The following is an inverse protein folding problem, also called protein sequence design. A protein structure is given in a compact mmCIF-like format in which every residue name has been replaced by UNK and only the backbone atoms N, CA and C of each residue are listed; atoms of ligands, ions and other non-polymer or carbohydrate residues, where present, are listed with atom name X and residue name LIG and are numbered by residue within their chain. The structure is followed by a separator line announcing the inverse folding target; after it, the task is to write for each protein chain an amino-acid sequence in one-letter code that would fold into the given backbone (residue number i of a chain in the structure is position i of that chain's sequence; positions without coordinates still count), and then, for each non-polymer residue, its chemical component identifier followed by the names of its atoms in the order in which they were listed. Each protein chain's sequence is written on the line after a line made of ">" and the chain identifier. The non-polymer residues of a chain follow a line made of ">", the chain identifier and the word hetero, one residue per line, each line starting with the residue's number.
data_IF_181435830642
#
_entry.id   IF_181435830642
#
_cell.length_a   1.000
_cell.length_b   1.000
_cell.length_c   1.000
_cell.angle_alpha   90.00
_cell.angle_beta   90.00
_cell.angle_gamma   90.00
#
_symmetry.space_group_name_H-M   'P 1'
#
loop_
_entity.id
_entity.type
_entity.pdbx_description
1 polymer ?
#
# COMPACT_ATOMS: atom_id res chain seq x y z
N UNK A 1 -20.74 3.93 -21.19
CA UNK A 1 -20.90 4.79 -19.24
C UNK A 1 -20.56 5.99 -19.22
N UNK A 2 -21.68 7.35 -19.25
CA UNK A 2 -21.32 8.11 -19.28
C UNK A 2 -20.84 8.81 -17.06
N UNK A 3 -19.56 9.13 -16.53
CA UNK A 3 -19.94 9.24 -15.47
C UNK A 3 -19.85 11.02 -15.17
N UNK A 4 -20.93 11.37 -14.24
CA UNK A 4 -21.33 12.34 -13.91
C UNK A 4 -21.28 12.35 -12.21
N UNK A 5 -20.81 13.69 -11.49
CA UNK A 5 -21.11 14.10 -10.10
C UNK A 5 -22.57 14.45 -10.02
N UNK A 6 -23.02 13.92 -8.90
CA UNK A 6 -24.08 14.11 -8.66
C UNK A 6 -24.62 14.52 -7.53
N UNK A 7 -25.46 15.20 -6.64
CA UNK A 7 -25.46 15.02 -5.35
C UNK A 7 -27.08 14.49 -4.77
N UNK A 8 -26.51 13.63 -3.95
CA UNK A 8 -27.94 12.56 -3.54
C UNK A 8 -28.36 13.10 -2.05
N UNK A 9 -30.01 13.27 -2.27
CA UNK A 9 -30.65 13.54 -1.45
C UNK A 9 -31.54 13.03 -0.89
N UNK A 10 -32.24 12.53 0.37
CA UNK A 10 -33.15 11.45 0.56
C UNK A 10 -34.58 11.88 1.20
N UNK A 11 -35.20 11.45 1.03
CA UNK A 11 -36.80 11.99 1.26
C UNK A 11 -37.60 10.53 2.00
N UNK A 12 -38.65 11.41 2.66
CA UNK A 12 -39.28 10.29 3.44
C UNK A 12 -40.79 9.31 3.41
N UNK A 13 -40.61 9.14 1.75
CA UNK A 13 -41.42 8.38 1.16
C UNK A 13 -41.32 6.55 1.35
N UNK A 14 -41.95 6.20 1.70
CA UNK A 14 -41.97 4.85 2.13
C UNK A 14 -41.85 3.66 0.34
N UNK A 15 -42.24 4.50 -0.12
CA UNK A 15 -42.28 3.73 -1.88
C UNK A 15 -40.67 3.73 -2.46
N UNK A 16 -40.54 2.63 -3.90
CA UNK A 16 -39.09 2.97 -4.57
C UNK A 16 -39.17 3.84 -5.41
N UNK A 17 -38.94 5.50 -5.34
CA UNK A 17 -38.82 6.14 -6.35
C UNK A 17 -37.70 7.06 -6.26
N UNK A 18 -36.74 7.12 -7.27
CA UNK A 18 -35.76 8.22 -7.16
C UNK A 18 -36.02 8.97 -8.22
N UNK A 19 -35.93 10.08 -8.35
CA UNK A 19 -35.90 11.84 -8.53
C UNK A 19 -34.75 12.01 -9.10
N UNK A 20 -34.62 12.26 -10.32
CA UNK A 20 -33.60 13.06 -10.94
C UNK A 20 -33.72 14.70 -11.22
N UNK A 21 -33.13 15.51 -11.49
CA UNK A 21 -33.17 16.57 -11.65
C UNK A 21 -33.61 17.24 -13.46
N UNK A 22 -33.86 17.61 -13.74
CA UNK A 22 -34.08 18.02 -15.26
C UNK A 22 -32.91 17.88 -16.21
N UNK A 23 -31.55 18.53 -15.80
CA UNK A 23 -30.48 18.34 -16.66
C UNK A 23 -30.13 17.19 -16.54
N UNK A 24 -30.12 16.43 -15.33
CA UNK A 24 -29.35 15.60 -15.27
C UNK A 24 -30.02 14.06 -15.66
N UNK A 25 -31.34 13.78 -15.57
CA UNK A 25 -32.08 13.16 -16.49
C UNK A 25 -32.10 13.21 -17.89
N UNK A 26 -31.69 14.16 -18.91
CA UNK A 26 -31.40 14.23 -19.80
C UNK A 26 -30.08 14.22 -20.11
N UNK A 27 -29.15 14.29 -18.99
CA UNK A 27 -27.68 13.84 -19.73
C UNK A 27 -27.40 12.21 -19.36
N UNK A 28 -28.86 11.76 -18.52
CA UNK A 28 -28.45 10.09 -18.35
C UNK A 28 -29.75 9.60 -19.50
N UNK A 29 -29.94 10.40 -20.50
CA UNK A 29 -30.98 9.62 -21.28
C UNK A 29 -32.31 8.85 -20.70
N UNK A 30 -32.83 9.36 -19.47
CA UNK A 30 -33.59 9.30 -18.70
C UNK A 30 -35.32 10.00 -18.90
N UNK A 31 -35.71 10.42 -20.38
CA UNK A 31 -36.85 11.20 -20.44
C UNK A 31 -37.73 9.84 -20.86
N UNK A 32 -38.88 10.09 -20.40
CA UNK A 32 -39.66 9.22 -20.79
C UNK A 32 -39.77 7.70 -20.34
N UNK A 33 -38.79 7.41 -19.26
CA UNK A 33 -38.46 5.93 -18.46
C UNK A 33 -39.47 6.21 -17.50
N UNK A 34 -40.47 5.17 -17.06
CA UNK A 34 -41.04 4.64 -16.16
C UNK A 34 -40.24 4.03 -14.91
N UNK A 35 -39.24 3.77 -15.03
CA UNK A 35 -38.54 2.59 -14.34
C UNK A 35 -36.65 2.39 -14.74
N UNK A 36 -35.68 2.28 -13.61
CA UNK A 36 -34.87 1.70 -13.82
C UNK A 36 -34.05 1.69 -12.52
N UNK A 37 -32.91 0.47 -13.17
CA UNK A 37 -32.06 0.02 -12.08
C UNK A 37 -31.28 1.10 -11.20
N UNK A 38 -31.74 0.92 -9.67
CA UNK A 38 -30.38 1.56 -9.19
C UNK A 38 -29.25 0.82 -8.30
N UNK A 39 -27.86 1.47 -8.74
CA UNK A 39 -27.32 0.17 -7.98
C UNK A 39 -26.06 1.15 -7.38
N UNK A 40 -25.77 0.33 -6.20
CA UNK A 40 -24.69 0.56 -5.36
C UNK A 40 -24.04 -1.15 -4.77
N UNK A 41 -22.42 -0.70 -5.45
CA UNK A 41 -21.52 -1.87 -4.95
C UNK A 41 -22.03 -2.95 -6.04
N UNK A 42 -22.69 -4.36 -5.34
CA UNK A 42 -23.46 -5.32 -5.54
C UNK A 42 -24.63 -5.67 -5.22
N UNK A 43 -25.23 -4.16 -4.74
CA UNK A 43 -27.23 -4.31 -5.05
C UNK A 43 -27.47 -3.88 -6.04
N UNK A 44 -28.81 -4.01 -6.50
CA UNK A 44 -29.41 -3.81 -7.77
C UNK A 44 -30.69 -3.72 -7.31
N UNK A 45 -31.46 -2.59 -7.37
CA UNK A 45 -32.72 -2.77 -7.04
C UNK A 45 -33.61 -1.41 -8.42
N UNK A 46 -35.09 -2.09 -8.79
CA UNK A 46 -35.44 -1.36 -9.73
C UNK A 46 -36.40 -0.03 -8.39
N UNK A 47 -36.48 0.62 -9.58
CA UNK A 47 -36.72 2.03 -8.71
C UNK A 47 -38.23 2.63 -9.91
N UNK A 48 -39.05 3.54 -9.68
CA UNK A 48 -39.81 3.99 -10.30
C UNK A 48 -39.18 5.17 -11.11
N UNK A 49 -39.16 6.08 -11.48
CA UNK A 49 -38.08 7.09 -11.70
C UNK A 49 -39.13 8.45 -12.14
N UNK A 50 -39.06 9.21 -11.60
CA UNK A 50 -39.79 11.03 -11.94
C UNK A 50 -38.28 12.13 -12.06
N UNK A 51 -38.71 12.91 -12.43
CA UNK A 51 -38.40 14.18 -12.91
C UNK A 51 -38.25 15.30 -11.85
N UNK A 52 -37.57 16.05 -11.84
CA UNK A 52 -37.79 17.57 -10.74
C UNK A 52 -37.25 18.66 -11.34
N UNK A 53 -37.95 19.73 -11.64
CA UNK A 53 -37.36 20.99 -12.80
C UNK A 53 -36.43 21.74 -11.02
N UNK A 54 -34.97 21.51 -11.12
CA UNK A 54 -34.21 22.03 -10.35
C UNK A 54 -32.97 21.88 -11.26
N UNK A 55 -32.04 22.74 -11.15
CA UNK A 55 -30.66 23.41 -11.36
C UNK A 55 -29.47 22.33 -11.37
N UNK A 56 -28.49 21.99 -11.81
CA UNK A 56 -27.37 21.45 -11.18
C UNK A 56 -27.85 19.79 -11.32
N UNK A 57 -26.88 18.67 -11.25
CA UNK A 57 -27.70 17.50 -10.47
C UNK A 57 -27.44 17.14 -9.81
N UNK A 58 -28.92 16.66 -9.40
CA UNK A 58 -29.24 15.83 -8.03
C UNK A 58 -30.09 15.04 -8.42
N UNK A 59 -30.09 14.00 -6.76
CA UNK A 59 -30.65 12.65 -7.54
C UNK A 59 -31.34 12.40 -5.50
N UNK A 60 -33.00 12.71 -5.67
CA UNK A 60 -33.61 12.26 -4.59
C UNK A 60 -33.83 10.89 -4.59
N UNK A 61 -33.89 10.53 -3.14
CA UNK A 61 -33.93 8.91 -3.19
C UNK A 61 -35.40 8.88 -1.71
N UNK A 62 -36.18 8.14 -2.34
CA UNK A 62 -37.27 7.95 -1.03
C UNK A 62 -36.37 6.92 0.02
N UNK A 63 -37.03 6.90 0.96
CA UNK A 63 -36.68 6.09 1.94
C UNK A 63 -36.73 4.78 1.80
N UNK A 64 -38.08 4.29 1.10
CA UNK A 64 -37.73 2.79 0.58
C UNK A 64 -36.71 2.37 -0.49
N UNK A 65 -36.68 3.41 -1.26
CA UNK A 65 -35.35 2.76 -2.12
C UNK A 65 -33.82 2.95 -1.59
N UNK A 66 -33.86 4.20 -0.95
CA UNK A 66 -32.38 3.89 -0.08
C UNK A 66 -32.13 2.90 0.95
N UNK A 67 -33.06 2.37 1.65
CA UNK A 67 -33.16 1.43 2.52
C UNK A 67 -33.01 -0.14 2.03
N UNK A 68 -33.41 0.05 0.66
CA UNK A 68 -33.28 -1.59 -0.24
C UNK A 68 -31.78 -1.58 -0.88
N UNK A 69 -31.13 -0.16 -1.92
CA UNK A 69 -29.91 0.20 -2.23
C UNK A 69 -28.93 0.35 -1.47
N UNK A 70 -29.31 0.32 -0.04
CA UNK A 70 -28.73 0.85 1.43
C UNK A 70 -27.66 1.76 0.99
N UNK A 71 -27.95 2.68 0.59
CA UNK A 71 -26.50 3.99 0.31
C UNK A 71 -26.98 4.72 1.72
N UNK A 72 -25.73 4.85 1.96
CA UNK A 72 -25.53 4.71 3.33
C UNK A 72 -25.26 6.21 4.00
N UNK A 73 -25.33 7.42 3.11
CA UNK A 73 -25.33 8.92 3.18
C UNK A 73 -25.73 9.76 2.24
N UNK A 74 -26.10 11.04 2.47
CA UNK A 74 -26.30 11.79 1.22
C UNK A 74 -25.11 13.04 0.70
N UNK A 75 -24.93 13.57 0.04
CA UNK A 75 -24.12 14.51 -0.47
C UNK A 75 -23.47 13.79 -1.77
N UNK A 76 -22.44 14.68 -2.11
CA UNK A 76 -21.86 14.43 -3.77
C UNK A 76 -21.39 13.01 -3.63
N UNK A 77 -21.51 12.47 -4.65
CA UNK A 77 -20.95 11.03 -5.45
C UNK A 77 -20.71 11.04 -6.80
N UNK A 78 -20.09 9.97 -7.41
CA UNK A 78 -20.43 9.61 -8.70
C UNK A 78 -21.50 8.81 -9.03
N UNK A 79 -22.06 9.21 -10.18
CA UNK A 79 -22.88 8.36 -10.97
C UNK A 79 -22.30 8.03 -12.08
N UNK A 80 -22.46 6.78 -12.54
CA UNK A 80 -22.05 6.03 -13.97
C UNK A 80 -23.50 5.50 -14.19
N UNK A 81 -23.53 5.81 -15.88
CA UNK A 81 -24.99 5.32 -16.35
C UNK A 81 -24.63 4.04 -17.71
N UNK A 82 -25.30 2.94 -17.54
CA UNK A 82 -25.18 2.16 -19.12
C UNK A 82 -26.56 2.44 -19.55
N UNK A 83 -26.25 3.20 -20.62
CA UNK A 83 -27.58 3.55 -21.94
C UNK A 83 -28.63 3.66 -21.36
N UNK A 84 -29.25 4.09 -20.14
CA UNK A 84 -30.39 4.37 -18.88
C UNK A 84 -30.81 3.12 -18.63
N UNK A 85 -30.54 1.94 -18.60
CA UNK A 85 -30.98 0.60 -18.11
C UNK A 85 -30.77 0.62 -16.25
N UNK A 86 -29.41 1.02 -16.61
CA UNK A 86 -28.49 0.86 -14.80
C UNK A 86 -27.74 2.08 -14.52
N UNK A 87 -28.51 2.94 -13.22
CA UNK A 87 -27.57 3.98 -12.61
C UNK A 87 -27.38 3.45 -11.56
N UNK A 88 -25.79 3.70 -11.67
CA UNK A 88 -25.09 3.01 -9.94
C UNK A 88 -24.33 4.21 -9.59
N UNK A 89 -24.78 4.76 -8.55
CA UNK A 89 -24.33 5.43 -7.75
C UNK A 89 -22.86 4.57 -7.10
N UNK A 90 -21.37 5.28 -6.76
CA UNK A 90 -19.93 4.93 -6.37
C UNK A 90 -19.31 5.62 -6.91
N UNK A 91 -18.14 5.25 -6.57
CA UNK A 91 -18.11 3.94 -6.17
C UNK A 91 -18.61 3.53 -4.51
N UNK A 92 -18.69 2.30 -4.46
CA UNK A 92 -18.06 1.66 -2.73
C UNK A 92 -17.30 1.19 -2.57
N UNK A 93 -16.15 1.75 -1.97
CA UNK A 93 -14.97 1.81 -1.82
C UNK A 93 -14.71 1.25 0.01
N UNK A 94 -14.69 -0.44 0.00
CA UNK A 94 -14.14 -1.12 1.21
C UNK A 94 -12.63 -0.70 1.66
N UNK A 95 -12.33 -0.22 3.11
CA UNK A 95 -10.89 -0.29 3.39
C UNK A 95 -10.72 -1.34 4.45
N UNK A 96 -10.49 -2.61 4.15
CA UNK A 96 -10.15 -3.34 5.14
C UNK A 96 -9.07 -3.80 6.07
N UNK A 97 -9.70 -3.47 7.38
CA UNK A 97 -8.62 -3.29 8.35
C UNK A 97 -9.02 -4.53 9.50
N UNK A 98 -8.01 -4.39 10.42
CA UNK A 98 -8.45 -4.97 11.77
C UNK A 98 -8.59 -3.87 12.99
N UNK A 99 -9.54 -4.48 13.44
CA UNK A 99 -10.71 -3.37 14.55
C UNK A 99 -9.52 -3.71 15.72
N UNK A 100 -9.17 -2.63 16.78
CA UNK A 100 -8.37 -2.48 17.58
C UNK A 100 -9.01 -1.99 19.53
N UNK A 101 -10.13 -2.00 19.23
CA UNK A 101 -10.47 -1.02 20.16
C UNK A 101 -12.19 -1.00 20.50
N UNK A 102 -12.17 -1.56 21.25
CA UNK A 102 -13.83 -1.19 21.82
C UNK A 102 -14.59 0.18 22.29
N UNK A 103 -13.83 1.02 21.81
CA UNK A 103 -14.41 2.81 21.85
C UNK A 103 -14.94 3.13 20.29
N UNK A 104 -15.74 3.76 20.58
CA UNK A 104 -16.31 4.42 19.19
C UNK A 104 -16.07 5.15 18.57
N UNK A 105 -14.45 6.39 19.35
CA UNK A 105 -13.74 7.32 18.81
C UNK A 105 -12.67 6.62 18.37
N UNK A 106 -12.89 5.24 18.32
CA UNK A 106 -10.93 5.03 17.95
C UNK A 106 -11.23 3.85 17.34
N UNK A 107 -12.09 2.85 16.48
CA UNK A 107 -12.48 2.03 15.99
C UNK A 107 -11.52 0.68 15.46
N UNK A 108 -10.15 1.66 15.41
CA UNK A 108 -8.99 0.68 14.56
C UNK A 108 -7.72 1.24 15.02
N UNK A 109 -7.92 1.53 16.64
CA UNK A 109 -6.60 1.98 17.33
C UNK A 109 -5.85 3.29 16.56
N UNK A 110 -4.49 2.68 16.68
CA UNK A 110 -3.72 3.64 15.62
C UNK A 110 -3.97 3.87 14.68
N UNK A 111 -4.63 3.28 13.88
CA UNK A 111 -4.75 3.23 12.74
C UNK A 111 -6.14 4.51 12.29
N UNK A 112 -6.57 4.40 13.28
CA UNK A 112 -8.05 5.31 13.26
C UNK A 112 -8.03 6.99 12.63
N UNK A 113 -6.42 7.11 12.38
CA UNK A 113 -5.97 8.26 12.02
C UNK A 113 -5.86 8.45 10.64
N UNK A 114 -5.43 7.13 9.97
CA UNK A 114 -4.84 7.25 8.68
C UNK A 114 -6.39 6.42 7.92
N UNK A 115 -7.31 5.82 8.32
CA UNK A 115 -8.35 5.46 7.80
C UNK A 115 -9.07 6.52 7.98
N UNK A 116 -9.41 7.38 8.95
CA UNK A 116 -10.27 9.18 8.87
C UNK A 116 -9.62 9.48 7.67
N UNK A 117 -8.68 9.54 7.19
CA UNK A 117 -8.25 10.68 6.14
C UNK A 117 -8.39 10.20 4.89
N UNK A 118 -8.40 9.00 4.65
CA UNK A 118 -8.76 7.76 3.60
C UNK A 118 -10.42 8.18 3.54
N UNK A 119 -11.33 8.10 4.90
CA UNK A 119 -12.60 7.94 4.56
C UNK A 119 -12.95 9.66 4.16
N UNK A 120 -12.34 10.66 4.99
CA UNK A 120 -12.48 12.05 4.14
C UNK A 120 -12.03 12.58 3.26
N UNK A 121 -10.83 11.93 2.21
CA UNK A 121 -10.97 12.33 1.12
C UNK A 121 -11.37 11.34 -0.09
N UNK A 122 -12.12 10.81 0.34
CA UNK A 122 -13.34 10.07 -0.43
C UNK A 122 -14.32 10.70 -0.20
N UNK A 123 -14.66 11.83 0.57
CA UNK A 123 -15.60 12.40 0.31
C UNK A 123 -15.84 13.35 -0.46
N UNK A 124 -17.14 13.67 -1.24
CA UNK A 124 -17.75 14.33 -2.59
C UNK A 124 -17.46 13.16 -4.02
N UNK A 125 -16.78 12.34 -3.33
CA UNK A 125 -16.22 11.55 -4.96
C UNK A 125 -16.85 10.09 -4.86
N UNK A 126 -17.03 9.23 -3.65
CA UNK A 126 -17.19 7.66 -3.61
C UNK A 126 -17.67 7.78 -2.21
N UNK A 127 -18.17 6.88 -1.90
CA UNK A 127 -18.31 6.29 -0.64
C UNK A 127 -16.98 4.92 -0.08
N UNK A 128 -16.86 6.46 0.95
CA UNK A 128 -15.53 5.21 1.18
C UNK A 128 -15.94 4.42 2.79
N UNK A 129 -15.48 3.63 3.01
CA UNK A 129 -16.22 2.72 4.32
C UNK A 129 -14.81 1.89 4.78
N UNK A 130 -14.55 1.51 6.22
CA UNK A 130 -13.92 0.55 6.76
C UNK A 130 -14.67 -0.45 7.47
N UNK A 131 -14.14 -1.61 7.30
CA UNK A 131 -14.59 -2.84 8.03
C UNK A 131 -13.19 -3.72 7.77
N UNK A 132 -14.33 -4.30 9.25
CA UNK A 132 -13.10 -5.68 9.49
C UNK A 132 -13.69 -6.89 9.13
N UNK A 133 -12.84 -8.36 8.50
CA UNK A 133 -13.54 -9.60 8.29
C UNK A 133 -14.82 -10.19 9.03
N UNK A 134 -15.21 -9.80 10.73
CA UNK A 134 -16.06 -9.92 10.92
C UNK A 134 -17.69 -8.83 10.71
N UNK A 135 -17.16 -7.86 10.38
CA UNK A 135 -18.42 -6.98 9.79
C UNK A 135 -18.93 -7.84 8.49
N UNK A 136 -18.55 -8.67 8.13
CA UNK A 136 -19.25 -9.03 6.78
C UNK A 136 -20.46 -10.44 7.26
N UNK A 137 -21.70 -9.90 6.41
CA UNK A 137 -22.66 -11.07 6.54
C UNK A 137 -22.84 -11.92 4.82
N UNK A 138 -22.14 -12.50 4.67
CA UNK A 138 -21.80 -13.22 3.63
C UNK A 138 -23.44 -14.23 3.23
N UNK A 139 -23.76 -14.26 4.50
CA UNK A 139 -25.32 -14.97 3.62
C UNK A 139 -26.25 -13.96 3.29
N UNK A 140 -26.44 -12.33 3.31
CA UNK A 140 -27.07 -11.31 3.36
C UNK A 140 -26.12 -10.67 2.19
N UNK A 141 -25.07 -11.04 2.02
CA UNK A 141 -24.35 -9.78 1.10
C UNK A 141 -23.57 -8.78 1.43
N UNK A 142 -23.88 -8.17 2.84
CA UNK A 142 -23.79 -7.33 3.36
C UNK A 142 -22.44 -6.87 4.44
N UNK A 143 -21.94 -5.84 4.32
CA UNK A 143 -21.45 -5.28 5.65
C UNK A 143 -21.70 -4.13 6.44
N UNK A 144 -21.30 -4.47 7.22
CA UNK A 144 -21.83 -3.32 8.35
C UNK A 144 -20.58 -2.41 8.41
N UNK A 145 -20.12 -1.30 7.54
CA UNK A 145 -19.22 -0.40 7.73
C UNK A 145 -19.15 0.85 8.38
N UNK A 146 -17.80 1.16 9.46
CA UNK A 146 -17.74 2.79 9.87
C UNK A 146 -17.64 3.29 8.68
N UNK A 147 -18.51 4.53 8.73
CA UNK A 147 -18.13 5.70 7.94
C UNK A 147 -18.07 7.22 8.71
N UNK A 148 -17.83 7.93 8.16
CA UNK A 148 -17.26 9.63 8.74
C UNK A 148 -19.18 10.24 8.86
N UNK A 149 -19.70 10.67 9.60
CA UNK A 149 -20.40 11.58 9.93
C UNK A 149 -19.83 12.98 9.28
N UNK A 150 -21.08 13.82 8.93
CA UNK A 150 -20.52 15.30 8.94
C UNK A 150 -19.22 16.33 9.36
N UNK A 151 -19.46 15.93 11.21
CA UNK A 151 -18.82 16.20 12.07
C UNK A 151 -17.40 15.50 12.09
N UNK A 152 -17.33 14.43 11.67
CA UNK A 152 -16.00 13.32 11.72
C UNK A 152 -16.03 12.44 12.28
N UNK A 153 -17.23 12.44 13.13
CA UNK A 153 -17.67 11.08 14.16
C UNK A 153 -17.64 10.03 13.13
N UNK A 154 -18.12 8.85 13.86
CA UNK A 154 -17.88 7.30 13.22
C UNK A 154 -19.53 7.20 13.73
N UNK A 155 -19.57 6.56 12.24
CA UNK A 155 -21.28 5.82 12.41
C UNK A 155 -21.26 4.43 11.88
N UNK A 156 -21.69 3.63 12.58
CA UNK A 156 -22.19 2.40 11.46
C UNK A 156 -23.36 2.53 10.57
N UNK A 157 -22.71 1.39 9.20
CA UNK A 157 -24.08 1.66 8.14
C UNK A 157 -24.14 0.51 7.61
N UNK A 158 -25.03 -0.47 7.29
CA UNK A 158 -24.97 -1.61 6.63
C UNK A 158 -25.23 -1.31 5.16
N UNK A 159 -24.15 -1.91 4.29
CA UNK A 159 -23.87 -1.49 2.93
C UNK A 159 -23.94 -3.06 2.14
N UNK A 160 -24.16 -2.94 0.49
CA UNK A 160 -23.60 -4.18 -0.01
C UNK A 160 -22.23 -4.64 0.06
N UNK A 161 -21.74 -5.64 -1.13
CA UNK A 161 -20.71 -5.80 -1.02
C UNK A 161 -19.94 -4.49 -1.63
N UNK A 162 -18.76 -4.28 -1.80
CA UNK A 162 -18.68 -2.88 -2.48
C UNK A 162 -18.15 -3.17 -3.98
N UNK A 163 -17.73 -1.95 -4.51
CA UNK A 163 -17.12 -2.16 -6.17
C UNK A 163 -15.60 -2.88 -5.94
N UNK A 164 -14.98 -2.02 -4.84
CA UNK A 164 -13.52 -2.24 -4.61
C UNK A 164 -13.37 -2.58 -3.09
N UNK A 165 -12.22 -3.52 -3.45
CA UNK A 165 -11.86 -4.01 -1.48
C UNK A 165 -10.47 -2.98 -1.56
N UNK A 166 -9.69 -2.55 -0.81
CA UNK A 166 -8.28 -1.94 -0.80
C UNK A 166 -8.16 -2.87 0.34
N UNK A 167 -7.17 -3.93 0.72
CA UNK A 167 -6.84 -4.49 1.62
C UNK A 167 -5.53 -3.79 2.54
N UNK A 168 -6.42 -3.07 3.83
CA UNK A 168 -4.93 -2.47 4.58
C UNK A 168 -4.56 -3.18 5.66
N UNK A 169 -4.83 -4.47 6.06
CA UNK A 169 -4.39 -5.22 7.22
C UNK A 169 -2.94 -5.16 8.12
N UNK A 170 -3.19 -4.65 9.06
CA UNK A 170 -1.80 -4.23 9.99
C UNK A 170 -0.64 -4.78 10.26
N UNK A 171 -0.79 -6.32 9.95
CA UNK A 171 0.62 -7.41 9.67
C UNK A 171 -0.17 -8.44 9.34
N UNK A 172 0.90 -9.24 8.79
CA UNK A 172 1.41 -10.29 8.60
C UNK A 172 0.34 -11.58 9.23
N UNK A 173 0.36 -11.29 10.51
CA UNK A 173 -0.29 -12.31 11.01
C UNK A 173 -2.17 -12.65 10.92
N UNK A 174 -2.41 -10.49 11.22
CA UNK A 174 -4.01 -10.82 10.97
C UNK A 174 -4.17 -10.95 8.83
N UNK A 175 -3.55 -11.69 8.42
CA UNK A 175 -3.09 -11.93 7.04
C UNK A 175 -3.51 -13.57 6.37
N UNK A 176 -3.21 -14.34 7.66
CA UNK A 176 -2.91 -15.65 7.74
C UNK A 176 -3.49 -16.22 8.54
N UNK A 177 -4.01 -17.49 8.00
CA UNK A 177 -5.14 -18.28 8.35
C UNK A 177 -6.64 -18.76 7.23
N UNK A 178 -7.29 -19.75 7.69
CA UNK A 178 -8.17 -20.81 6.46
C UNK A 178 -9.54 -19.93 6.15
N UNK A 179 -9.66 -18.37 7.34
CA UNK A 179 -11.19 -17.30 7.31
C UNK A 179 -10.33 -16.51 6.55
N UNK A 180 -9.07 -16.18 6.31
CA UNK A 180 -8.68 -14.99 5.55
C UNK A 180 -8.35 -15.37 4.21
N UNK A 181 -7.87 -16.63 3.80
CA UNK A 181 -8.11 -17.41 2.39
C UNK A 181 -9.34 -17.12 1.82
N UNK A 182 -10.53 -18.04 2.71
CA UNK A 182 -11.90 -17.62 2.31
C UNK A 182 -12.62 -16.93 2.08
N UNK A 183 -12.01 -15.65 2.58
CA UNK A 183 -12.42 -14.36 2.54
C UNK A 183 -12.30 -13.72 1.05
N UNK A 184 -11.04 -13.81 1.02
CA UNK A 184 -9.98 -13.43 -0.30
C UNK A 184 -10.94 -14.32 -1.41
N UNK A 185 -11.43 -15.57 -1.38
CA UNK A 185 -11.68 -16.51 -2.30
C UNK A 185 -12.84 -15.49 -2.77
N UNK A 186 -13.81 -15.45 -2.04
CA UNK A 186 -14.87 -15.21 -1.98
C UNK A 186 -15.39 -13.46 -2.41
N UNK A 187 -14.05 -12.91 -2.07
CA UNK A 187 -14.63 -11.56 -3.06
C UNK A 187 -14.16 -12.24 -4.40
N UNK A 188 -13.15 -12.09 -4.64
CA UNK A 188 -12.37 -13.42 -6.10
C UNK A 188 -14.05 -13.81 -7.03
N UNK A 189 -14.62 -14.81 -6.34
CA UNK A 189 -15.14 -15.27 -6.38
C UNK A 189 -16.96 -14.34 -7.29
N UNK A 190 -16.94 -13.20 -6.62
CA UNK A 190 -17.88 -12.19 -6.62
C UNK A 190 -17.78 -11.40 -7.96
N UNK A 191 -16.31 -11.52 -8.76
CA UNK A 191 -15.64 -10.27 -9.22
C UNK A 191 -15.27 -8.87 -8.79
N UNK A 192 -15.17 -8.76 -7.43
CA UNK A 192 -14.66 -7.85 -6.64
C UNK A 192 -13.39 -7.67 -6.32
N UNK A 193 -12.56 -6.37 -6.96
CA UNK A 193 -11.32 -6.33 -6.99
C UNK A 193 -10.64 -6.35 -5.90
N UNK A 194 -9.81 -6.86 -5.37
CA UNK A 194 -9.00 -6.75 -4.19
C UNK A 194 -7.27 -6.66 -4.35
N UNK A 195 -7.11 -5.92 -3.63
CA UNK A 195 -5.75 -5.04 -4.26
C UNK A 195 -4.86 -4.66 -3.05
N UNK A 196 -3.34 -5.20 -3.35
CA UNK A 196 -2.59 -5.74 -1.92
C UNK A 196 -3.12 -6.73 -1.33
N UNK A 197 -3.25 -8.04 -1.95
CA UNK A 197 -3.53 -8.66 -1.53
C UNK A 197 -3.05 -9.69 -0.60
N UNK A 198 -1.68 -9.67 -0.33
CA UNK A 198 -0.92 -9.82 1.02
C UNK A 198 -0.09 -9.21 1.27
N UNK A 199 0.73 -8.67 2.76
CA UNK A 199 2.14 -8.81 2.40
C UNK A 199 3.02 -9.58 1.99
N UNK A 200 4.28 -9.03 1.13
CA UNK A 200 5.45 -9.80 0.97
C UNK A 200 6.08 -10.60 2.14
N UNK A 201 6.73 -11.72 2.07
CA UNK A 201 7.73 -12.13 2.51
C UNK A 201 9.53 -11.48 2.08
N UNK A 202 10.20 -11.75 2.77
CA UNK A 202 11.78 -11.45 2.13
C UNK A 202 12.13 -12.27 0.65
N UNK A 203 11.49 -13.76 1.11
CA UNK A 203 11.65 -14.33 0.22
C UNK A 203 11.33 -14.24 -1.33
N UNK A 204 10.10 -14.18 -0.84
CA UNK A 204 8.66 -14.09 -1.69
C UNK A 204 9.35 -12.62 -2.96
N UNK A 205 10.12 -11.53 -2.42
CA UNK A 205 10.26 -10.36 -3.43
C UNK A 205 11.38 -11.11 -3.80
N UNK A 206 12.18 -11.91 -3.81
CA UNK A 206 13.78 -12.01 -4.47
C UNK A 206 13.05 -13.12 -5.58
N UNK A 207 12.47 -14.09 -5.22
CA UNK A 207 11.88 -15.09 -5.97
C UNK A 207 10.99 -14.71 -7.09
N UNK A 208 10.12 -13.69 -6.97
CA UNK A 208 9.44 -12.74 -8.02
C UNK A 208 10.04 -12.16 -8.86
N UNK A 209 11.43 -12.10 -8.89
CA UNK A 209 12.19 -11.40 -9.53
C UNK A 209 13.64 -12.03 -9.85
N UNK A 210 13.89 -13.08 -9.42
CA UNK A 210 14.95 -14.18 -9.69
C UNK A 210 15.04 -14.41 -11.18
N UNK A 211 14.15 -14.49 -12.15
CA UNK A 211 13.80 -14.29 -13.27
C UNK A 211 13.79 -13.36 -14.37
N UNK A 212 13.68 -12.26 -13.60
CA UNK A 212 13.70 -10.92 -14.56
C UNK A 212 14.92 -9.85 -14.61
N UNK A 213 15.65 -10.40 -16.00
CA UNK A 213 17.03 -9.84 -15.94
C UNK A 213 17.66 -8.35 -15.75
N UNK A 214 16.50 -7.07 -16.17
CA UNK A 214 16.38 -6.00 -15.89
C UNK A 214 16.28 -6.20 -14.21
N UNK A 215 15.40 -6.60 -13.89
CA UNK A 215 15.53 -6.59 -11.95
C UNK A 215 16.66 -6.60 -11.24
N UNK A 216 17.28 -7.75 -11.75
CA UNK A 216 18.44 -8.57 -11.53
C UNK A 216 20.02 -7.60 -11.27
N UNK A 217 19.65 -6.33 -12.10
CA UNK A 217 20.80 -5.56 -12.12
C UNK A 217 20.96 -5.22 -11.05
N UNK A 218 19.26 -4.81 -10.19
CA UNK A 218 19.09 -3.74 -9.36
C UNK A 218 19.16 -4.42 -7.64
N UNK A 219 18.98 -5.83 -7.81
CA UNK A 219 18.96 -6.58 -6.63
C UNK A 219 20.26 -7.17 -6.52
N UNK A 220 20.76 -6.84 -4.91
CA UNK A 220 22.30 -7.73 -3.75
C UNK A 220 22.25 -9.28 -3.98
N UNK A 221 22.96 -9.75 -4.48
CA UNK A 221 23.24 -11.10 -4.65
C UNK A 221 23.00 -11.40 -3.23
N UNK A 222 21.89 -12.35 -3.59
CA UNK A 222 21.56 -13.07 -2.00
C UNK A 222 21.21 -14.59 -1.81
N UNK A 223 21.73 -15.43 -0.78
CA UNK A 223 20.99 -16.87 -0.57
C UNK A 223 20.80 -16.89 0.74
N UNK A 224 19.49 -17.45 0.41
CA UNK A 224 18.65 -18.16 1.66
C UNK A 224 19.10 -19.13 1.99
N UNK A 225 19.21 -19.31 3.23
CA UNK A 225 19.40 -20.57 3.94
C UNK A 225 21.01 -20.91 3.84
N UNK A 226 22.01 -20.22 3.71
CA UNK A 226 23.25 -20.69 2.79
C UNK A 226 23.99 -21.38 4.00
N UNK A 227 25.01 -22.27 3.49
CA UNK A 227 26.01 -22.90 4.30
C UNK A 227 27.13 -22.26 4.39
N UNK A 228 28.04 -22.58 5.41
CA UNK A 228 28.77 -21.74 5.83
C UNK A 228 30.37 -21.49 4.55
N UNK A 229 29.91 -22.49 3.83
CA UNK A 229 30.96 -22.30 2.44
C UNK A 229 30.50 -20.85 1.58
N UNK A 230 29.25 -21.41 1.49
CA UNK A 230 28.32 -20.39 0.27
C UNK A 230 28.88 -19.07 1.35
N UNK A 231 28.56 -18.73 2.68
CA UNK A 231 29.02 -17.45 3.21
C UNK A 231 30.56 -17.18 2.82
N UNK A 232 31.53 -17.88 3.22
CA UNK A 232 32.51 -17.72 2.59
C UNK A 232 33.05 -17.10 1.38
N UNK A 233 32.38 -17.89 0.71
CA UNK A 233 32.43 -17.98 -1.31
C UNK A 233 32.03 -16.10 -1.23
N UNK A 234 30.69 -15.96 -1.02
CA UNK A 234 30.40 -14.47 -1.27
C UNK A 234 31.39 -13.67 -0.20
N UNK A 235 31.68 -13.69 0.56
CA UNK A 235 32.20 -12.87 1.81
C UNK A 235 33.58 -12.20 0.94
N UNK A 236 34.33 -13.70 0.68
CA UNK A 236 35.20 -13.21 -0.33
C UNK A 236 35.80 -12.34 -1.57
N UNK A 237 34.27 -12.80 -2.05
CA UNK A 237 33.85 -12.27 -3.57
C UNK A 237 33.41 -11.23 -3.15
N UNK A 238 32.90 -10.69 -2.33
CA UNK A 238 32.37 -9.08 -2.00
C UNK A 238 32.94 -8.04 -0.91
N UNK A 239 33.49 -9.31 0.15
CA UNK A 239 34.28 -8.33 1.63
C UNK A 239 33.39 -7.80 2.42
N UNK A 240 32.04 -7.85 2.23
CA UNK A 240 30.99 -7.16 2.73
C UNK A 240 29.97 -7.96 2.76
N UNK A 241 28.94 -8.88 3.54
CA UNK A 241 28.12 -8.99 3.21
C UNK A 241 26.89 -8.58 4.46
N UNK A 242 25.70 -9.12 4.36
CA UNK A 242 24.46 -8.79 5.46
C UNK A 242 23.88 -10.02 5.64
N UNK A 243 23.99 -10.71 7.03
CA UNK A 243 23.17 -11.35 7.35
C UNK A 243 22.12 -11.55 8.37
N UNK A 244 20.97 -11.80 7.42
CA UNK A 244 20.13 -11.02 8.34
C UNK A 244 18.33 -12.18 8.22
N UNK A 245 17.95 -12.34 9.37
CA UNK A 245 16.55 -13.11 9.46
C UNK A 245 15.59 -13.08 8.49
N UNK A 246 15.15 -14.24 7.79
CA UNK A 246 14.29 -14.32 6.78
C UNK A 246 12.70 -14.20 6.79
N UNK A 247 12.39 -14.25 7.78
CA UNK A 247 11.06 -13.63 8.45
C UNK A 247 11.38 -12.28 9.64
N UNK A 248 12.81 -11.36 9.76
CA UNK A 248 12.74 -10.48 10.70
C UNK A 248 12.34 -9.08 9.98
N UNK A 249 11.95 -8.20 10.75
CA UNK A 249 11.28 -7.01 11.08
C UNK A 249 12.19 -5.95 11.83
N UNK A 250 12.66 -4.44 11.37
CA UNK A 250 12.98 -3.60 12.42
C UNK A 250 14.73 -3.70 12.50
N UNK A 251 15.06 -4.29 11.66
CA UNK A 251 16.87 -4.48 11.87
C UNK A 251 16.90 -5.27 13.39
N UNK A 252 16.10 -5.84 13.52
CA UNK A 252 16.60 -6.72 14.83
C UNK A 252 17.19 -8.63 13.92
N UNK A 253 18.18 -8.85 14.47
CA UNK A 253 18.96 -9.83 14.49
C UNK A 253 19.91 -9.89 13.08
N UNK A 254 19.90 -8.52 12.59
CA UNK A 254 20.94 -8.47 11.65
C UNK A 254 22.59 -7.82 12.01
N UNK A 255 23.33 -8.46 10.91
CA UNK A 255 24.52 -8.93 11.24
C UNK A 255 25.18 -8.15 9.76
N UNK A 256 26.49 -7.37 9.74
CA UNK A 256 27.51 -6.89 9.17
C UNK A 256 28.49 -7.87 9.23
N UNK A 257 29.00 -8.57 8.17
CA UNK A 257 30.28 -9.44 8.27
C UNK A 257 31.09 -8.56 7.33
N UNK A 258 32.03 -8.52 7.41
CA UNK A 258 33.36 -7.96 6.51
C UNK A 258 35.02 -8.66 6.48
N UNK A 259 35.34 -8.73 5.17
CA UNK A 259 36.33 -9.75 5.04
C UNK A 259 37.51 -8.30 4.80
N UNK A 260 38.64 -8.49 5.59
CA UNK A 260 39.61 -8.03 4.85
C UNK A 260 41.11 -8.93 4.76
N UNK A 261 41.54 -9.17 3.78
CA UNK A 261 42.47 -10.42 3.20
C UNK A 261 43.89 -10.11 4.46
N UNK A 262 43.87 -8.88 5.10
CA UNK A 262 45.25 -8.31 5.47
C UNK A 262 45.02 -8.26 7.02
N UNK A 263 43.62 -8.05 7.68
CA UNK A 263 42.62 -7.69 8.90
C UNK A 263 42.25 -8.87 9.53
N UNK A 264 41.92 -9.69 8.79
CA UNK A 264 40.70 -10.61 9.49
C UNK A 264 39.54 -10.75 9.20
N UNK A 265 38.18 -11.11 9.79
CA UNK A 265 36.86 -10.98 9.72
C UNK A 265 36.46 -9.87 10.76
N UNK A 266 35.16 -9.35 10.56
CA UNK A 266 34.75 -8.54 11.50
C UNK A 266 32.88 -8.82 11.18
N UNK A 267 32.35 -8.87 12.72
CA UNK A 267 31.10 -8.45 12.65
C UNK A 267 30.74 -7.54 13.07
N UNK A 268 30.08 -6.45 12.58
CA UNK A 268 29.05 -5.77 13.85
C UNK A 268 27.90 -6.06 13.87
N UNK A 269 27.13 -5.87 14.98
CA UNK A 269 25.44 -5.96 15.19
C UNK A 269 25.10 -5.09 16.24
N UNK A 270 23.43 -4.97 16.08
CA UNK A 270 23.20 -4.64 17.93
C UNK A 270 23.34 -5.11 18.98
N UNK A 271 23.05 -4.68 20.11
CA UNK A 271 22.71 -5.63 21.38
C UNK A 271 21.47 -4.49 21.78
N UNK A 272 20.93 -4.85 23.05
CA UNK A 272 20.11 -3.94 23.56
C UNK A 272 21.19 -2.63 24.28
N UNK A 273 22.01 -2.74 24.53
CA UNK A 273 23.17 -1.98 25.35
C UNK A 273 23.81 -0.80 23.88
N UNK A 274 23.95 -1.28 22.55
CA UNK A 274 24.90 -0.22 21.88
C UNK A 274 24.83 -1.26 20.67
N UNK A 275 25.95 -0.46 19.75
CA UNK A 275 26.63 -0.95 18.46
C UNK A 275 27.85 -1.72 19.26
N UNK A 276 27.99 -3.59 18.46
CA UNK A 276 29.09 -4.45 18.84
C UNK A 276 29.95 -4.38 17.40
N UNK A 277 30.77 -3.99 17.84
CA UNK A 277 31.90 -4.95 16.95
C UNK A 277 32.94 -5.85 17.32
N UNK A 278 33.35 -6.82 16.67
CA UNK A 278 33.88 -7.77 16.67
C UNK A 278 35.18 -8.52 15.67
N UNK A 279 35.95 -8.45 16.22
CA UNK A 279 37.13 -9.03 14.94
C UNK A 279 38.01 -10.90 15.32
N UNK A 280 37.89 -11.13 13.89
CA UNK A 280 38.34 -12.49 14.16
C UNK A 280 39.43 -12.85 13.50
N UNK A 281 39.84 -13.59 13.70
CA UNK A 281 41.18 -13.81 12.64
C UNK A 281 41.21 -15.02 11.49
N UNK A 282 40.05 -15.45 11.78
CA UNK A 282 39.72 -16.84 10.93
C UNK A 282 38.20 -16.92 10.80
N UNK A 283 37.73 -17.18 9.30
CA UNK A 283 36.65 -17.52 8.82
C UNK A 283 35.37 -18.93 9.98
N UNK A 284 36.49 -19.74 10.71
CA UNK A 284 35.67 -21.08 11.53
C UNK A 284 35.63 -20.13 12.91
N UNK A 285 35.80 -18.88 13.28
CA UNK A 285 35.77 -18.85 14.92
C UNK A 285 34.70 -17.78 14.59
N UNK A 286 34.30 -17.02 13.55
CA UNK A 286 33.50 -15.84 13.10
C UNK A 286 32.24 -17.02 12.66
N UNK A 287 32.58 -18.21 12.08
CA UNK A 287 31.11 -18.91 12.20
C UNK A 287 30.54 -19.73 13.41
N UNK A 288 31.60 -20.42 14.34
CA UNK A 288 31.32 -20.27 15.55
C UNK A 288 30.62 -19.73 16.97
N UNK A 289 30.35 -18.58 16.43
CA UNK A 289 30.00 -17.55 17.23
C UNK A 289 28.73 -17.16 16.40
N UNK A 290 28.75 -17.36 15.54
CA UNK A 290 26.87 -16.92 14.44
C UNK A 290 26.22 -18.85 15.04
N UNK A 291 26.69 -19.92 15.12
CA UNK A 291 26.14 -21.22 15.09
C UNK A 291 25.32 -20.82 16.58
N UNK A 292 26.46 -20.62 17.60
CA UNK A 292 26.47 -20.53 19.35
C UNK A 292 25.04 -19.72 19.41
N UNK A 293 25.05 -18.75 19.16
CA UNK A 293 24.01 -17.64 19.11
C UNK A 293 22.33 -18.08 18.28
N UNK A 294 22.59 -18.68 17.21
CA UNK A 294 21.31 -19.16 16.18
C UNK A 294 21.36 -20.73 16.22
N UNK A 295 21.46 -21.23 16.17
CA UNK A 295 21.36 -22.91 16.90
C UNK A 295 22.91 -23.49 15.07
N UNK A 296 22.98 -24.77 14.94
CA UNK A 296 23.69 -25.14 13.61
C UNK A 296 23.63 -24.96 12.38
N UNK A 297 22.45 -24.95 11.77
CA UNK A 297 21.52 -25.08 10.80
C UNK A 297 21.04 -23.51 10.12
N UNK A 298 21.29 -22.29 10.74
CA UNK A 298 21.64 -20.87 10.13
C UNK A 298 19.93 -20.95 9.01
N UNK A 299 19.25 -21.99 9.57
CA UNK A 299 18.03 -22.74 8.86
C UNK A 299 16.86 -21.70 8.58
N UNK A 300 17.13 -20.53 9.19
CA UNK A 300 16.02 -18.94 8.96
C UNK A 300 16.80 -17.80 8.53
N UNK A 301 17.45 -17.82 7.56
CA UNK A 301 18.62 -16.56 7.53
C UNK A 301 18.86 -16.43 6.17
N UNK A 302 19.29 -15.36 5.53
CA UNK A 302 19.69 -14.99 3.91
C UNK A 302 21.16 -14.28 4.33
N UNK A 303 21.78 -14.48 3.68
CA UNK A 303 23.52 -13.70 3.30
C UNK A 303 23.08 -13.46 2.42
N UNK A 304 23.25 -11.49 2.17
CA UNK A 304 23.22 -10.84 1.22
C UNK A 304 24.18 -9.76 0.97
N UNK A 305 24.96 -9.47 -0.33
CA UNK A 305 26.08 -8.67 -0.54
C UNK A 305 25.45 -7.66 0.12
N UNK A 306 26.39 -7.03 0.39
CA UNK A 306 26.31 -5.74 1.47
C UNK A 306 27.12 -4.61 0.65
N UNK A 307 25.84 -3.66 -0.04
CA UNK A 307 26.07 -2.39 -0.86
C UNK A 307 26.63 -1.17 -0.26
N UNK A 308 27.90 -0.66 -0.71
CA UNK A 308 28.75 0.74 -0.16
C UNK A 308 28.01 1.92 -0.29
N UNK A 309 26.90 2.25 0.01
CA UNK A 309 25.61 2.90 -0.27
C UNK A 309 26.88 4.50 0.06
N UNK A 310 26.18 5.50 -0.39
CA UNK A 310 26.51 6.73 -0.25
C UNK A 310 26.07 7.30 1.11
N UNK A 311 26.96 8.11 1.70
CA UNK A 311 26.94 8.41 3.30
C UNK A 311 27.14 9.72 3.64
N UNK A 312 26.62 10.70 4.43
CA UNK A 312 26.35 11.76 5.21
C UNK A 312 27.33 11.76 6.30
N UNK A 313 28.19 12.23 6.66
CA UNK A 313 28.82 11.96 7.85
C UNK A 313 29.77 10.64 8.41
N UNK A 314 29.75 10.01 7.36
CA UNK A 314 30.33 8.00 7.29
C UNK A 314 29.10 7.49 8.10
N UNK A 315 27.71 8.00 8.01
CA UNK A 315 26.26 7.33 7.74
C UNK A 315 26.12 7.29 6.45
N UNK A 316 25.53 5.54 6.61
CA UNK A 316 24.93 5.20 5.02
C UNK A 316 23.58 5.53 5.27
N UNK A 317 22.76 5.68 3.87
CA UNK A 317 21.73 6.25 3.48
C UNK A 317 20.73 5.41 2.32
N UNK A 318 19.77 5.34 3.45
CA UNK A 318 18.79 4.32 2.02
C UNK A 318 17.60 5.38 2.35
N UNK A 319 16.69 5.16 1.05
CA UNK A 319 15.62 5.83 0.16
C UNK A 319 14.01 5.01 0.29
N UNK A 320 13.44 5.19 1.05
CA UNK A 320 11.96 4.43 1.25
C UNK A 320 10.93 4.99 -0.08
N UNK A 321 10.82 4.53 -0.97
CA UNK A 321 10.20 5.14 -1.88
C UNK A 321 8.74 4.42 -1.80
N UNK A 322 7.71 5.31 -1.89
CA UNK A 322 6.11 4.98 -1.83
C UNK A 322 5.87 5.14 -3.57
N UNK A 323 5.86 3.86 -3.79
CA UNK A 323 4.68 3.48 -5.03
C UNK A 323 3.23 3.35 -4.87
N UNK A 324 3.12 3.92 -6.07
CA UNK A 324 1.54 4.13 -6.47
C UNK A 324 1.09 3.58 -7.85
N UNK A 325 -0.13 3.28 -8.21
CA UNK A 325 -0.80 3.36 -9.28
C UNK A 325 -1.43 4.74 -9.42
N UNK A 326 -1.51 4.89 -10.89
CA UNK A 326 -2.51 6.09 -10.74
C UNK A 326 -3.39 5.63 -11.31
N UNK A 327 -4.53 7.07 -11.68
CA UNK A 327 -5.62 6.72 -12.31
C UNK A 327 -5.46 6.29 -13.79
N UNK A 328 -4.24 5.66 -13.86
CA UNK A 328 -4.39 5.06 -15.39
C UNK A 328 -4.10 3.51 -15.17
N UNK A 329 -3.49 3.32 -13.83
CA UNK A 329 -2.99 2.11 -13.41
C UNK A 329 -1.18 1.93 -13.72
N UNK A 330 -0.74 3.05 -13.63
CA UNK A 330 0.50 3.42 -14.24
C UNK A 330 1.35 3.37 -12.64
N UNK A 331 2.25 2.79 -12.53
CA UNK A 331 3.40 2.94 -11.42
C UNK A 331 4.16 4.47 -11.34
N UNK A 332 3.50 5.20 -10.20
CA UNK A 332 4.16 6.37 -10.21
C UNK A 332 5.04 6.57 -9.14
N UNK A 333 6.02 7.34 -8.40
CA UNK A 333 6.80 7.59 -7.17
C UNK A 333 5.79 8.48 -6.32
N UNK A 334 4.83 8.50 -5.64
CA UNK A 334 4.20 9.21 -4.76
C UNK A 334 4.85 10.13 -3.72
N UNK A 335 6.15 9.45 -3.06
CA UNK A 335 7.11 10.32 -2.43
C UNK A 335 8.45 9.22 -1.85
N UNK A 336 9.18 10.21 -1.24
CA UNK A 336 10.52 9.90 -1.39
C UNK A 336 11.16 10.26 -0.11
N UNK A 337 11.48 9.27 0.91
CA UNK A 337 11.96 9.87 2.45
C UNK A 337 13.73 9.29 2.35
N UNK A 338 14.32 9.84 2.42
CA UNK A 338 15.88 9.75 2.72
C UNK A 338 15.92 9.05 4.19
N UNK A 339 16.44 8.25 4.18
CA UNK A 339 16.58 7.41 6.02
C UNK A 339 18.62 7.51 5.98
N UNK A 340 18.64 8.66 6.93
CA UNK A 340 20.28 8.33 6.97
C UNK A 340 20.57 7.32 8.51
N UNK A 341 21.09 6.84 8.41
CA UNK A 341 21.53 5.33 9.81
C UNK A 341 22.11 6.67 10.76
N UNK A 342 21.97 5.95 12.12
CA UNK A 342 22.31 6.44 13.28
C UNK A 342 24.54 6.12 13.16
N UNK A 343 25.31 6.90 13.85
CA UNK A 343 26.51 6.61 13.89
C UNK A 343 27.02 5.46 14.28
N UNK A 344 27.44 4.17 13.43
CA UNK A 344 28.00 3.14 13.54
C UNK A 344 26.96 1.90 13.71
N UNK A 345 25.97 2.22 13.49
CA UNK A 345 24.86 1.64 13.23
C UNK A 345 24.77 0.95 12.06
N UNK A 346 24.30 -0.85 12.12
CA UNK A 346 24.10 -1.72 11.39
C UNK A 346 22.82 -1.19 10.41
N UNK A 347 21.97 -0.78 10.55
CA UNK A 347 20.60 -0.37 9.39
C UNK A 347 20.21 1.13 9.97
N UNK A 348 19.91 1.24 8.98
CA UNK A 348 19.28 2.81 8.74
C UNK A 348 18.29 3.44 9.13
N UNK A 349 17.52 2.23 10.19
CA UNK A 349 15.48 2.33 10.16
C UNK A 349 16.22 3.18 11.58
N UNK A 350 15.01 4.13 10.99
CA UNK A 350 14.97 5.91 11.96
C UNK A 350 14.53 5.13 13.58
N UNK A 351 14.40 4.48 14.09
CA UNK A 351 14.07 4.02 15.58
C UNK A 351 15.38 3.12 16.22
N UNK A 352 16.94 3.57 15.20
CA UNK A 352 17.84 2.92 15.48
C UNK A 352 18.90 4.67 15.75
N UNK A 353 18.21 5.38 15.83
CA UNK A 353 19.56 6.74 15.83
C UNK A 353 19.40 7.34 14.16
N UNK A 354 18.35 6.61 13.89
CA UNK A 354 18.49 7.39 12.51
C UNK A 354 17.67 8.60 12.04
N UNK A 355 18.06 9.74 11.12
CA UNK A 355 17.33 10.80 10.87
C UNK A 355 16.79 10.70 9.55
N UNK A 356 15.60 11.07 9.15
CA UNK A 356 14.83 11.47 7.91
C UNK A 356 15.13 12.85 7.23
N UNK A 357 15.68 12.95 5.91
CA UNK A 357 15.64 13.98 5.18
C UNK A 357 14.76 13.59 4.08
N UNK A 358 14.69 14.92 2.92
CA UNK A 358 14.20 14.59 1.57
C UNK A 358 15.27 14.24 0.66
N UNK A 359 14.97 13.41 -0.55
CA UNK A 359 15.96 12.99 -1.40
C UNK A 359 16.87 14.10 -1.91
N UNK A 360 16.17 15.17 -2.34
CA UNK A 360 17.30 16.33 -2.82
C UNK A 360 18.24 16.58 -1.64
N UNK A 361 17.89 16.95 -0.50
CA UNK A 361 19.17 17.10 0.74
C UNK A 361 19.66 15.86 0.64
N UNK A 362 19.50 14.68 0.74
CA UNK A 362 20.65 13.58 0.78
C UNK A 362 21.71 13.46 -0.47
N UNK A 363 20.77 13.64 -1.33
CA UNK A 363 21.89 13.73 -2.57
C UNK A 363 22.47 14.72 -3.13
N UNK A 364 21.98 15.78 -3.16
CA UNK A 364 22.52 17.29 -3.20
C UNK A 364 23.85 17.27 -1.59
N UNK A 365 23.95 16.74 -1.28
CA UNK A 365 25.48 16.48 -0.26
C UNK A 365 25.94 15.38 -0.48
N UNK A 366 25.75 14.26 -1.53
CA UNK A 366 26.93 12.95 -2.01
C UNK A 366 27.24 13.42 -3.23
N UNK A 367 26.06 13.82 -4.72
CA UNK A 367 26.55 13.96 -5.93
C UNK A 367 26.48 15.40 -5.93
N UNK A 368 26.18 16.23 -5.45
CA UNK A 368 26.10 17.60 -5.81
C UNK A 368 25.47 18.36 -7.13
N UNK A 369 26.37 18.98 -8.10
CA UNK A 369 25.36 18.96 -9.20
C UNK A 369 24.96 17.42 -10.22
N UNK A 370 25.40 16.38 -9.86
CA UNK A 370 24.50 15.46 -10.25
C UNK A 370 23.23 14.88 -9.37
N UNK A 371 23.04 15.46 -8.28
CA UNK A 371 22.11 15.09 -7.67
C UNK A 371 20.40 14.86 -8.26
N UNK A 372 20.44 15.90 -8.89
CA UNK A 372 18.72 15.67 -10.01
C UNK A 372 19.14 14.56 -11.04
N UNK A 373 20.02 14.09 -11.64
CA UNK A 373 20.47 13.00 -12.41
C UNK A 373 19.88 11.67 -11.54
N UNK A 374 20.72 11.62 -10.72
CA UNK A 374 20.98 10.69 -10.21
C UNK A 374 19.36 10.28 -9.28
N UNK A 375 18.22 11.28 -8.69
CA UNK A 375 17.43 11.00 -8.23
C UNK A 375 16.50 10.52 -9.67
N UNK A 376 16.62 11.36 -10.61
CA UNK A 376 15.25 10.61 -11.71
C UNK A 376 15.97 8.98 -12.56
N UNK A 377 17.16 8.70 -12.23
CA UNK A 377 17.48 7.66 -12.45
C UNK A 377 17.24 6.61 -11.87
N UNK A 378 16.99 7.08 -10.48
CA UNK A 378 16.45 5.91 -9.08
C UNK A 378 14.95 6.19 -9.60
N UNK A 379 14.45 6.78 -9.86
CA UNK A 379 12.27 7.03 -9.81
C UNK A 379 12.62 6.23 -10.90
N UNK A 380 13.42 6.40 -11.85
CA UNK A 380 12.88 5.32 -13.06
C UNK A 380 13.15 4.02 -12.92
N UNK A 381 14.29 3.33 -12.27
CA UNK A 381 14.63 2.19 -11.77
C UNK A 381 13.23 1.65 -10.47
N UNK A 382 12.96 2.46 -9.76
CA UNK A 382 11.86 2.39 -8.67
C UNK A 382 10.53 1.86 -9.61
N UNK A 383 10.63 2.80 -10.95
CA UNK A 383 8.86 2.66 -11.88
C UNK A 383 9.31 1.03 -12.40
N UNK A 384 10.17 0.44 -12.93
CA UNK A 384 10.82 -0.85 -13.58
C UNK A 384 10.57 -1.67 -12.69
N UNK A 385 11.20 -1.33 -10.96
CA UNK A 385 11.25 -2.74 -10.22
C UNK A 385 9.84 -3.03 -9.72
N UNK A 386 9.00 -1.85 -10.09
CA UNK A 386 7.53 -1.84 -9.66
C UNK A 386 6.70 -2.74 -10.48
N UNK A 387 6.89 -2.55 -11.86
CA UNK A 387 6.03 -3.12 -12.86
C UNK A 387 6.59 -4.81 -12.74
N UNK A 388 8.18 -4.78 -12.97
CA UNK A 388 8.40 -6.39 -12.40
C UNK A 388 7.77 -7.04 -11.14
N UNK A 389 8.11 -6.78 -10.35
CA UNK A 389 7.10 -6.93 -9.39
C UNK A 389 5.65 -7.27 -9.38
N UNK A 390 5.13 -6.34 -9.88
CA UNK A 390 3.62 -6.53 -10.31
C UNK A 390 3.72 -7.91 -11.97
N UNK A 391 4.28 -7.77 -12.63
CA UNK A 391 4.25 -8.81 -14.28
C UNK A 391 4.53 -9.88 -13.18
N UNK A 392 5.11 -10.16 -12.06
CA UNK A 392 5.82 -11.61 -11.21
C UNK A 392 4.90 -11.91 -10.21
N UNK A 393 3.64 -10.95 -9.58
CA UNK A 393 2.46 -11.19 -8.86
C UNK A 393 1.40 -11.93 -9.23
N UNK A 394 1.13 -13.08 -8.85
CA UNK A 394 -0.42 -13.40 -9.02
C UNK A 394 -1.63 -12.56 -8.86
N UNK A 395 -1.50 -11.25 -8.24
CA UNK A 395 -2.53 -10.41 -8.08
C UNK A 395 -2.20 -8.95 -7.80
N UNK A 396 -3.36 -8.32 -7.71
CA UNK A 396 -3.57 -6.83 -8.02
C UNK A 396 -2.76 -6.26 -6.92
N UNK A 397 -1.86 -5.13 -7.54
CA UNK A 397 -0.74 -4.24 -6.70
C UNK A 397 -1.34 -3.05 -6.81
N UNK A 398 -1.96 -1.89 -5.80
CA UNK A 398 -1.81 -0.43 -5.87
C UNK A 398 -0.86 0.58 -5.10
N UNK A 399 -0.18 -0.23 -4.69
CA UNK A 399 0.54 0.32 -3.86
C UNK A 399 2.49 -0.26 -3.38
N UNK A 400 3.14 0.01 -3.16
CA UNK A 400 4.06 -0.86 -2.83
C UNK A 400 5.45 0.54 -2.05
N UNK A 401 6.18 0.05 -1.37
CA UNK A 401 7.45 0.65 -0.49
C UNK A 401 8.28 -0.17 -0.99
N UNK A 402 9.39 0.66 -1.66
CA UNK A 402 10.60 0.16 -1.98
C UNK A 402 11.65 0.76 -1.16
N UNK A 403 12.70 0.06 -0.17
CA UNK A 403 13.69 0.33 0.07
C UNK A 403 15.17 0.46 -1.12
N UNK A 404 15.04 1.37 -1.39
CA UNK A 404 16.34 1.55 -2.31
C UNK A 404 17.77 1.70 -1.16
N UNK A 405 19.22 1.67 -1.82
CA UNK A 405 19.98 2.19 -1.90
C UNK A 405 20.53 2.64 -2.72
N UNK A 406 21.81 3.48 -2.81
CA UNK A 406 22.38 4.40 -4.38
C UNK A 406 23.61 3.94 -3.85
N UNK A 407 24.40 3.81 -4.13
CA UNK A 407 26.24 3.60 -3.90
C UNK A 407 27.03 4.39 -4.41
N UNK A 408 27.76 4.56 -3.89
CA UNK A 408 29.22 5.56 -4.78
C UNK A 408 29.44 5.80 -6.32
N UNK A 409 28.98 5.01 -7.15
CA UNK A 409 28.95 4.77 -8.66
C UNK A 409 27.95 5.37 -8.98
N UNK A 410 26.58 5.91 -8.43
CA UNK A 410 25.52 6.43 -8.78
C UNK A 410 24.53 5.33 -8.93
N UNK A 411 24.93 3.91 -8.74
CA UNK A 411 24.12 2.61 -9.01
C UNK A 411 22.80 2.28 -8.24
N UNK A 412 21.64 1.89 -8.53
CA UNK A 412 20.58 1.95 -8.23
C UNK A 412 20.19 0.33 -7.62
N UNK A 413 20.33 0.33 -5.94
CA UNK A 413 20.01 -1.39 -5.75
C UNK A 413 18.68 -1.18 -5.03
N UNK A 414 17.73 -1.93 -4.99
CA UNK A 414 16.62 -2.31 -4.04
C UNK A 414 16.97 -3.27 -3.07
N UNK A 415 16.81 -3.55 -1.65
CA UNK A 415 16.94 -4.25 -0.59
C UNK A 415 15.78 -5.05 0.04
N UNK A 416 14.89 -4.25 -0.22
CA UNK A 416 13.39 -4.54 0.33
C UNK A 416 12.21 -4.48 -0.75
N UNK A 417 11.30 -4.88 -0.88
CA UNK A 417 9.78 -4.46 -1.09
C UNK A 417 8.55 -4.64 -0.30
N UNK A 418 7.47 -3.90 -0.28
CA UNK A 418 6.97 -4.27 1.05
C UNK A 418 5.44 -3.69 0.36
N UNK A 419 4.33 -4.66 0.32
CA UNK A 419 2.96 -4.37 -0.76
C UNK A 419 2.05 -3.47 0.50
N UNK A 420 2.49 -2.92 1.65
CA UNK A 420 1.83 -2.58 2.21
C UNK A 420 2.80 -0.96 3.35
N UNK A 421 3.36 -0.17 2.75
CA UNK A 421 4.72 0.28 3.12
C UNK A 421 3.96 1.21 4.74
N UNK A 422 4.45 1.47 5.35
CA UNK A 422 4.85 1.93 6.29
C UNK A 422 4.24 3.75 6.14
N UNK A 423 4.18 4.32 6.73
CA UNK A 423 3.47 5.85 6.38
C UNK A 423 4.51 6.55 6.91
N UNK A 424 5.06 6.28 7.81
CA UNK A 424 5.93 7.25 8.70
C UNK A 424 7.02 8.45 8.45
N UNK A 425 7.47 7.96 7.16
CA UNK A 425 8.40 9.44 6.10
C UNK A 425 7.14 10.61 6.55
N UNK A 426 6.04 10.17 5.94
CA UNK A 426 5.02 11.79 5.45
C UNK A 426 4.63 12.34 7.03
N UNK A 427 5.43 12.00 8.54
CA UNK A 427 5.48 12.45 9.10
C UNK A 427 6.63 13.94 9.26
N UNK A 428 7.25 13.43 8.11
CA UNK A 428 8.00 14.82 8.13
C UNK A 428 7.52 16.04 7.31
N UNK A 429 7.50 16.73 8.00
CA UNK A 429 7.12 18.80 7.15
C UNK A 429 7.33 18.81 5.64
N UNK A 430 8.19 18.69 5.60
CA UNK A 430 9.02 18.81 3.87
C UNK A 430 7.92 17.71 2.95
N UNK A 431 7.16 16.29 3.71
CA UNK A 431 6.83 15.66 2.98
C UNK A 431 5.17 15.30 2.73
N UNK A 432 4.72 16.65 3.42
CA UNK A 432 3.32 16.10 3.41
C UNK A 432 2.23 16.31 2.91
N UNK A 433 2.90 17.35 1.82
CA UNK A 433 2.35 17.06 0.09
C UNK A 433 2.09 15.62 -0.58
N UNK A 434 3.34 14.93 -0.45
CA UNK A 434 3.25 13.56 -0.77
C UNK A 434 2.79 12.81 0.04
N UNK A 435 2.28 12.71 1.00
CA UNK A 435 1.81 12.36 1.76
C UNK A 435 -0.02 12.36 1.73
N UNK A 436 -0.07 13.22 0.92
CA UNK A 436 -1.64 13.63 0.67
C UNK A 436 -1.83 13.25 -0.71
N UNK A 437 -0.79 13.41 -1.69
CA UNK A 437 -1.32 12.76 -2.94
C UNK A 437 -1.00 11.12 -3.24
N UNK A 438 -0.15 10.57 -1.94
CA UNK A 438 -0.42 9.50 -1.74
C UNK A 438 -1.31 8.70 -1.31
N UNK A 439 -2.43 9.27 -0.64
CA UNK A 439 -4.12 8.96 -0.26
C UNK A 439 -4.97 9.42 -1.95
N UNK A 440 -4.61 10.24 -2.53
CA UNK A 440 -5.22 10.76 -3.84
C UNK A 440 -4.72 9.40 -4.91
N UNK A 441 -4.07 8.75 -5.04
CA UNK A 441 -3.46 7.78 -5.68
C UNK A 441 -4.40 6.57 -5.01
N UNK A 442 -4.52 6.34 -4.07
CA UNK A 442 -5.10 4.97 -3.72
C UNK A 442 -6.79 5.56 -3.98
N UNK A 443 -7.14 6.84 -4.05
CA UNK A 443 -8.53 6.93 -4.75
C UNK A 443 -8.78 6.50 -6.03
N UNK A 444 -7.80 7.39 -6.64
CA UNK A 444 -7.75 7.15 -8.52
C UNK A 444 -7.65 5.68 -8.64
N UNK A 445 -6.67 4.81 -8.25
CA UNK A 445 -6.80 3.72 -8.19
C UNK A 445 -8.11 2.45 -8.35
N UNK A 446 -8.82 3.39 -6.52
CA UNK A 446 -9.88 2.82 -7.10
C UNK A 446 -10.95 2.91 -7.51
N UNK A 447 -10.85 4.44 -8.11
CA UNK A 447 -11.70 4.55 -9.56
C UNK A 447 -11.79 3.83 -10.74
N UNK A 448 -10.48 3.93 -10.98
CA UNK A 448 -9.52 2.82 -12.16
C UNK A 448 -10.47 1.71 -12.29
N UNK A 449 -10.22 0.92 -10.40
CA UNK A 449 -10.65 -0.90 -10.61
C UNK A 449 -12.28 -1.04 -10.61
N UNK A 450 -12.68 0.32 -10.52
CA UNK A 450 -14.29 -0.04 -10.04
C UNK A 450 -14.79 0.86 -11.40
N UNK A 451 -14.00 1.39 -12.22
CA UNK A 451 -14.39 1.35 -13.83
C UNK A 451 -15.15 2.98 -13.70
N UNK A 452 -14.85 3.80 -12.66
CA UNK A 452 -15.87 4.89 -12.52
C UNK A 452 -14.57 6.40 -12.83
N UNK A 453 -14.35 5.94 -14.06
CA UNK A 453 -13.78 6.86 -15.16
C UNK A 453 -14.06 7.65 -16.20
N UNK A 454 -13.80 8.58 -16.82
CA UNK A 454 -13.89 8.75 -18.45
C UNK A 454 -12.93 8.63 -19.10
N UNK A 455 -14.28 7.66 -20.40
CA UNK A 455 -13.16 6.50 -21.40
C UNK A 455 -12.00 7.48 -22.21
N UNK A 456 -12.10 8.89 -21.71
CA UNK A 456 -11.25 9.66 -22.81
C UNK A 456 -9.50 10.01 -22.33
N UNK A 457 -9.73 9.13 -20.74
CA UNK A 457 -8.44 9.59 -20.83
C UNK A 457 -7.44 7.90 -20.69
N UNK A 458 -7.89 7.06 -21.29
CA UNK A 458 -6.80 6.17 -21.52
C UNK A 458 -5.90 6.13 -22.99
#
# INVERSE_FOLDING_TARGET
>A
MSLTICNVHFTQQPERIVWFSSPLAKLLKLSGRKSVNVKLGKDIVPATVRTIKRKGHHVYMSAGLRRSVRVPKSGNVYLANDEGEEIQLGPLIGVLTDGGSRASSTPFGDRTGFVRQLLHLGQKKAYFFAFTPRDINWQQETINGWFLDGGGGWTRRVVPLPDVVYNRLPSRRAEVGSTMTALRERFVKKRIPFFNWSFFNKSDVYSLLDKDVEALKHLPESINNPSPEKIKELLEKHQFLYYKPTAGSLGIGIYRLTYHPRKGYFIRYRRNTGNVLLRFSNFNSLMKMLRTRHGGNLSNYVVQQGIRLVEIDSCPIDFRFHMHKDGRNEWVVAGIGAKKAGRGSVTTHIKNGGSLMTPEQALSRTFGARAEEVLREAKAVAIKLSEAIERNYSHQLGELGLDIGIDRDSAVWMFEANAKPGRSIFKHPALKEQGKASLEYILDHCLYLSKFRRRDES
#
